data_IF_144636186930
#
_entry.id   IF_144636186930
#
_cell.length_a   1.000
_cell.length_b   1.000
_cell.length_c   1.000
_cell.angle_alpha   90.00
_cell.angle_beta   90.00
_cell.angle_gamma   90.00
#
_symmetry.space_group_name_H-M   'P 1'
#
loop_
_entity.id
_entity.type
_entity.pdbx_description
1 polymer ?
#
# COMPACT_ATOMS: atom_id res chain seq x y z
N UNK A 1 13.66 -21.59 3.83
CA UNK A 1 13.09 -21.18 4.67
C UNK A 1 14.07 -20.36 5.83
N UNK A 2 13.35 -18.99 5.76
CA UNK A 2 14.08 -18.39 7.23
C UNK A 2 13.30 -18.33 8.25
N UNK A 3 13.72 -17.81 9.05
CA UNK A 3 13.66 -17.98 10.31
C UNK A 3 13.00 -16.00 11.27
N UNK A 4 12.01 -15.81 10.86
CA UNK A 4 11.49 -14.55 10.96
C UNK A 4 10.91 -14.59 12.40
N UNK A 5 11.81 -14.37 13.16
CA UNK A 5 11.22 -13.62 14.55
C UNK A 5 11.64 -12.23 14.67
N UNK A 6 10.49 -11.96 15.36
CA UNK A 6 10.36 -10.24 15.33
C UNK A 6 11.21 -10.03 16.52
N UNK A 7 12.41 -9.77 16.07
CA UNK A 7 13.67 -8.96 16.91
C UNK A 7 13.44 -7.34 16.25
N UNK A 8 13.77 -6.48 17.20
CA UNK A 8 13.98 -5.45 17.47
C UNK A 8 14.14 -4.99 15.96
N UNK A 9 15.30 -5.52 15.15
CA UNK A 9 15.42 -5.16 13.53
C UNK A 9 14.11 -4.95 12.28
N UNK A 10 13.01 -6.01 13.49
CA UNK A 10 12.04 -6.01 12.77
C UNK A 10 10.75 -5.57 12.99
N UNK A 11 10.71 -4.78 14.14
CA UNK A 11 9.60 -4.02 15.08
C UNK A 11 9.19 -3.02 13.31
N UNK A 12 7.47 -2.89 13.51
CA UNK A 12 7.32 -2.03 12.15
C UNK A 12 7.79 -0.11 12.72
N UNK A 13 8.47 0.24 12.00
CA UNK A 13 9.07 1.34 12.28
C UNK A 13 7.95 2.43 11.73
N UNK A 14 7.12 2.79 12.59
CA UNK A 14 6.34 3.88 12.29
C UNK A 14 6.94 5.58 11.78
N UNK A 15 7.72 5.65 10.30
CA UNK A 15 8.07 6.87 10.04
C UNK A 15 6.61 7.31 9.78
N UNK A 16 6.42 8.59 11.09
CA UNK A 16 5.21 9.80 11.34
C UNK A 16 5.28 10.97 10.35
N UNK A 17 5.58 10.39 8.66
CA UNK A 17 5.26 11.16 7.79
C UNK A 17 4.15 11.13 6.78
N UNK A 18 2.96 11.91 7.62
CA UNK A 18 1.63 12.32 6.18
C UNK A 18 1.18 11.09 6.52
N UNK A 19 0.24 10.25 7.50
CA UNK A 19 -0.79 9.35 7.35
C UNK A 19 -1.99 10.11 6.86
N UNK A 20 -1.96 11.48 7.09
CA UNK A 20 -3.03 12.73 6.99
C UNK A 20 -3.33 12.55 5.58
N UNK A 21 -2.66 12.30 4.34
CA UNK A 21 -3.02 12.53 2.77
C UNK A 21 -3.11 11.10 2.48
N UNK A 22 -3.46 9.91 2.64
CA UNK A 22 -3.90 9.02 1.87
C UNK A 22 -2.74 8.29 1.42
N UNK A 23 -1.75 7.96 2.25
CA UNK A 23 -0.51 7.15 1.47
C UNK A 23 0.31 7.14 3.16
N UNK A 24 0.51 5.87 3.35
CA UNK A 24 1.12 5.60 4.35
C UNK A 24 2.57 4.68 4.27
N UNK A 25 3.51 4.37 4.66
CA UNK A 25 4.79 3.97 4.57
C UNK A 25 4.70 3.01 5.56
N UNK A 26 4.96 1.65 5.36
CA UNK A 26 4.73 0.83 6.83
C UNK A 26 5.64 -0.15 6.57
N UNK A 27 6.70 -0.09 7.60
CA UNK A 27 7.91 -1.51 7.56
C UNK A 27 7.33 -2.85 8.26
N UNK A 28 8.49 -3.67 7.86
CA UNK A 28 7.55 -5.11 8.48
C UNK A 28 6.21 -5.47 8.82
N UNK A 29 5.02 -5.19 7.57
CA UNK A 29 3.91 -5.31 7.38
C UNK A 29 3.95 -7.00 7.48
N UNK A 30 3.23 -7.37 7.96
CA UNK A 30 2.54 -8.98 8.06
C UNK A 30 1.11 -10.00 7.39
N UNK A 31 1.15 -10.49 6.42
CA UNK A 31 0.23 -11.14 5.74
C UNK A 31 -0.02 -12.56 6.61
N UNK A 32 -1.05 -12.81 7.01
CA UNK A 32 -1.28 -14.01 7.34
C UNK A 32 -3.17 -14.40 7.14
N UNK A 33 -3.78 -15.62 6.94
CA UNK A 33 -4.74 -16.17 6.96
C UNK A 33 -5.79 -15.08 6.51
N UNK A 34 -5.43 -14.31 5.24
CA UNK A 34 -6.06 -13.40 4.52
C UNK A 34 -6.19 -11.67 5.38
N UNK A 35 -5.76 -12.04 6.37
CA UNK A 35 -5.31 -10.49 6.87
C UNK A 35 -3.87 -10.03 7.22
N UNK A 36 -4.13 -8.47 7.45
CA UNK A 36 -2.94 -8.08 7.44
C UNK A 36 -2.46 -7.10 8.98
N UNK A 37 -0.86 -7.49 8.67
CA UNK A 37 -1.32 -7.07 10.65
C UNK A 37 0.16 -6.25 10.81
N UNK A 38 0.25 -5.57 11.67
CA UNK A 38 1.49 -4.49 12.00
C UNK A 38 1.65 -5.04 13.78
N UNK A 39 2.71 -5.28 13.43
CA UNK A 39 3.22 -5.99 15.03
C UNK A 39 3.88 -4.80 16.00
N UNK A 40 3.29 -4.41 16.97
CA UNK A 40 3.98 -3.07 17.75
C UNK A 40 3.54 -3.27 18.97
N UNK A 41 4.26 -2.98 20.54
CA UNK A 41 4.04 -3.25 21.89
C UNK A 41 3.43 -1.67 22.20
N UNK A 42 3.85 -0.62 21.04
CA UNK A 42 3.22 0.62 21.28
C UNK A 42 2.26 0.65 20.37
N UNK A 43 0.98 0.57 20.61
CA UNK A 43 -0.39 0.69 20.22
C UNK A 43 -0.66 1.97 20.50
N UNK A 44 -0.49 2.69 21.28
CA UNK A 44 -0.72 4.03 21.36
C UNK A 44 -0.44 5.59 20.44
N UNK A 45 0.90 4.97 20.18
CA UNK A 45 2.28 5.24 19.21
C UNK A 45 1.14 5.51 17.99
N UNK A 46 0.69 4.75 17.29
CA UNK A 46 -0.03 4.06 15.68
C UNK A 46 -1.20 4.81 15.99
N UNK A 47 -1.22 5.58 14.48
CA UNK A 47 -2.84 5.79 13.96
C UNK A 47 -3.30 4.69 14.07
N UNK A 48 -4.90 5.20 14.22
CA UNK A 48 -5.99 3.63 14.28
C UNK A 48 -6.08 3.18 13.27
N UNK A 49 -6.40 1.71 12.69
CA UNK A 49 -6.15 1.63 11.50
C UNK A 49 -7.46 1.98 10.07
N UNK A 50 -8.06 2.52 10.64
CA UNK A 50 -9.39 3.08 9.47
C UNK A 50 -8.55 4.32 9.14
N UNK A 51 -7.64 4.50 9.90
CA UNK A 51 -6.71 6.06 8.99
C UNK A 51 -6.03 5.66 7.97
N UNK A 52 -5.22 4.15 8.08
CA UNK A 52 -4.45 3.89 7.30
C UNK A 52 -4.71 3.01 5.90
N UNK A 53 -5.99 2.49 6.48
CA UNK A 53 -6.56 1.48 5.48
C UNK A 53 -8.00 1.45 5.78
N UNK A 54 -9.14 2.09 5.31
CA UNK A 54 -10.75 2.03 5.53
C UNK A 54 -10.72 0.81 4.79
N UNK A 55 -10.74 0.37 3.24
CA UNK A 55 -11.45 -0.58 2.85
C UNK A 55 -11.17 -1.63 3.30
N UNK A 56 -11.84 -2.57 3.75
CA UNK A 56 -11.99 -4.18 3.84
C UNK A 56 -12.91 -5.07 3.29
N UNK A 57 -12.62 -5.57 2.58
CA UNK A 57 -13.15 -7.02 1.45
C UNK A 57 -11.92 -7.78 1.16
N UNK A 58 -12.29 -8.12 -0.53
CA UNK A 58 -12.04 -9.71 -0.95
C UNK A 58 -10.72 -9.65 -0.81
N UNK A 59 -9.80 -8.71 -0.97
CA UNK A 59 -8.41 -8.85 -1.00
C UNK A 59 -7.53 -8.64 0.74
N UNK A 60 -7.78 -7.93 1.37
CA UNK A 60 -7.61 -8.17 2.77
C UNK A 60 -8.81 -8.20 3.83
N UNK A 61 -9.07 -9.13 4.45
CA UNK A 61 -10.51 -9.24 5.17
C UNK A 61 -10.20 -8.12 6.43
N UNK A 62 -8.98 -8.11 7.27
CA UNK A 62 -9.00 -7.27 8.04
C UNK A 62 -6.98 -6.52 8.17
N UNK A 63 -7.29 -5.40 8.67
CA UNK A 63 -5.95 -4.80 8.87
C UNK A 63 -5.98 -4.95 10.90
N UNK A 64 -4.71 -5.35 11.44
CA UNK A 64 -5.14 -5.03 12.81
C UNK A 64 -3.59 -5.31 13.12
N UNK A 65 -3.79 -4.19 14.68
CA UNK A 65 -2.25 -4.40 15.77
C UNK A 65 -2.17 -5.63 16.41
N UNK A 66 -1.12 -5.63 16.43
CA UNK A 66 -0.47 -7.64 17.16
C UNK A 66 0.44 -6.89 18.53
N UNK A 67 0.45 -7.14 19.61
CA UNK A 67 1.61 -6.99 20.08
C UNK A 67 2.67 -8.03 19.67
N UNK A 68 3.57 -7.80 19.91
CA UNK A 68 4.79 -8.81 19.63
C UNK A 68 4.40 -10.48 20.05
N UNK A 69 4.20 -10.67 21.12
CA UNK A 69 3.40 -11.43 21.89
C UNK A 69 2.74 -12.42 21.37
N UNK A 70 1.29 -11.49 20.52
CA UNK A 70 0.02 -12.02 20.15
C UNK A 70 0.79 -12.56 18.48
N UNK A 71 1.87 -11.77 17.92
CA UNK A 71 2.10 -12.21 17.19
C UNK A 71 2.97 -13.44 16.95
N UNK A 72 3.62 -13.73 17.90
CA UNK A 72 4.35 -15.00 17.56
C UNK A 72 3.58 -16.11 18.35
N UNK A 73 2.48 -16.09 19.01
CA UNK A 73 1.91 -17.05 19.21
C UNK A 73 0.64 -17.20 17.96
N UNK A 74 0.44 -16.24 17.43
CA UNK A 74 -0.23 -16.20 15.82
C UNK A 74 0.31 -16.75 14.70
N UNK A 75 1.60 -16.51 14.61
CA UNK A 75 2.50 -16.70 13.61
C UNK A 75 3.15 -17.73 13.45
N UNK A 76 3.46 -18.30 14.54
CA UNK A 76 4.56 -19.24 14.98
C UNK A 76 6.08 -18.67 14.77
N UNK A 77 6.77 -19.82 14.41
CA UNK A 77 8.02 -19.72 14.05
C UNK A 77 8.85 -19.33 12.71
N UNK A 78 7.95 -19.66 11.32
CA UNK A 78 8.01 -19.89 10.15
C UNK A 78 7.72 -18.64 9.47
N UNK A 79 8.20 -18.04 8.73
CA UNK A 79 7.54 -17.15 7.73
C UNK A 79 8.37 -17.31 6.21
N UNK A 80 7.79 -16.36 5.04
CA UNK A 80 8.75 -15.68 4.33
C UNK A 80 8.73 -14.66 4.45
N UNK A 81 9.46 -13.86 3.94
CA UNK A 81 10.17 -12.30 3.97
C UNK A 81 10.18 -11.84 2.52
N UNK A 82 9.09 -10.82 2.15
CA UNK A 82 8.98 -10.25 0.97
C UNK A 82 9.95 -9.11 0.89
N UNK A 83 10.88 -9.14 0.10
CA UNK A 83 11.87 -8.44 0.29
C UNK A 83 12.02 -6.99 -0.53
N UNK A 84 12.56 -5.54 -0.21
CA UNK A 84 12.36 -4.85 -0.86
C UNK A 84 11.34 -3.74 -0.35
N UNK A 85 10.75 -2.80 -1.72
CA UNK A 85 10.10 -2.24 -1.86
C UNK A 85 8.73 -2.62 -2.34
N UNK A 86 7.51 -2.92 -1.66
CA UNK A 86 6.33 -2.85 -2.42
C UNK A 86 5.53 -1.94 -2.56
N UNK A 87 4.21 -1.89 -3.12
CA UNK A 87 3.44 -0.53 -3.63
C UNK A 87 2.06 -1.68 -3.59
N UNK A 88 1.13 -0.55 -2.89
CA UNK A 88 -0.48 -1.20 -2.59
C UNK A 88 -1.16 -0.29 -2.88
N UNK A 89 -2.22 0.00 -3.74
CA UNK A 89 -3.20 0.71 -4.34
C UNK A 89 -4.23 0.02 -3.38
N UNK A 90 -4.81 0.38 -2.15
CA UNK A 90 -5.96 0.06 -1.37
C UNK A 90 -7.33 0.80 -1.38
N UNK A 91 -7.20 1.33 -2.81
CA UNK A 91 -8.52 1.98 -3.34
C UNK A 91 -9.26 0.91 -4.11
N UNK A 92 -10.72 0.50 -3.55
CA UNK A 92 -11.95 0.14 -4.60
C UNK A 92 -11.84 0.50 -5.54
N UNK A 93 -11.48 2.08 -6.02
CA UNK A 93 -11.89 2.24 -7.38
C UNK A 93 -10.29 2.95 -7.61
N UNK A 94 -9.60 2.57 -8.69
CA UNK A 94 -8.29 2.72 -9.51
C UNK A 94 -8.83 4.28 -9.78
N UNK A 95 -7.68 5.18 -9.48
CA UNK A 95 -7.16 5.91 -10.29
C UNK A 95 -6.40 6.49 -10.68
N UNK A 96 -6.41 7.31 -11.71
CA UNK A 96 -5.21 7.82 -13.01
C UNK A 96 -3.72 7.90 -11.90
N UNK A 97 -4.36 9.10 -10.84
CA UNK A 97 -2.63 9.17 -10.40
C UNK A 97 -1.96 7.96 -9.58
N UNK A 98 -2.82 7.06 -9.29
CA UNK A 98 -2.17 6.16 -8.17
C UNK A 98 -0.72 5.90 -8.45
N UNK A 99 -0.45 5.33 -9.66
CA UNK A 99 0.82 5.49 -9.50
C UNK A 99 2.33 5.91 -9.40
N UNK A 100 1.61 7.45 -9.97
CA UNK A 100 2.76 8.29 -10.02
C UNK A 100 2.61 9.26 -8.25
N UNK A 101 1.62 8.92 -7.31
CA UNK A 101 1.51 9.06 -6.58
C UNK A 101 2.11 8.49 -5.09
N UNK A 102 2.24 6.65 -5.35
CA UNK A 102 2.91 5.85 -4.64
C UNK A 102 4.55 6.03 -5.22
N UNK A 103 4.90 6.47 -6.43
CA UNK A 103 6.31 7.06 -6.56
C UNK A 103 6.93 7.68 -6.23
N UNK A 104 6.02 9.02 -6.15
CA UNK A 104 6.08 10.47 -5.39
C UNK A 104 6.72 10.07 -3.96
N UNK A 105 5.44 9.51 -3.41
CA UNK A 105 5.20 9.11 -2.16
C UNK A 105 7.16 8.23 -1.60
N UNK A 106 7.15 7.54 -2.19
CA UNK A 106 8.84 6.71 -2.20
C UNK A 106 9.80 7.96 -2.40
N UNK A 107 9.70 8.07 -3.40
CA UNK A 107 10.42 9.43 -4.42
C UNK A 107 11.33 10.33 -3.08
N UNK A 108 10.40 11.02 -2.03
CA UNK A 108 10.33 11.51 -0.60
C UNK A 108 10.92 11.06 0.06
N UNK A 109 11.22 9.64 0.36
CA UNK A 109 11.93 9.22 1.31
C UNK A 109 13.03 9.53 1.33
N UNK A 110 13.85 9.66 0.27
CA UNK A 110 15.34 10.55 -0.35
C UNK A 110 15.36 12.34 -0.48
N UNK A 111 15.79 12.74 0.69
CA UNK A 111 15.90 13.88 0.17
C UNK A 111 17.04 14.14 -0.64
N UNK A 112 17.74 13.28 -0.75
CA UNK A 112 19.14 13.75 -1.75
C UNK A 112 19.05 13.46 -2.62
N UNK A 113 17.93 13.12 -3.28
CA UNK A 113 17.65 12.66 -4.97
C UNK A 113 18.21 14.22 -5.66
N UNK A 114 19.09 13.97 -6.75
CA UNK A 114 19.89 14.99 -7.71
C UNK A 114 18.50 15.28 -8.37
N UNK A 115 18.90 16.29 -9.48
CA UNK A 115 18.47 16.81 -10.73
C UNK A 115 18.14 16.19 -11.66
N UNK A 116 18.97 15.08 -11.62
CA UNK A 116 19.59 14.03 -12.87
C UNK A 116 18.41 12.47 -12.37
N UNK A 117 18.08 13.00 -11.40
CA UNK A 117 17.09 11.72 -10.59
C UNK A 117 18.04 10.27 -9.72
N UNK A 118 18.92 11.10 -9.50
CA UNK A 118 19.89 9.58 -8.99
C UNK A 118 19.53 9.96 -7.63
N UNK A 119 19.22 8.13 -6.86
CA UNK A 119 18.46 7.73 -5.47
C UNK A 119 19.26 7.26 -4.84
N UNK A 120 18.96 6.79 -3.58
CA UNK A 120 19.44 5.82 -2.63
C UNK A 120 18.52 5.04 -2.60
N UNK A 121 17.56 5.02 -3.01
CA UNK A 121 16.11 4.51 -2.70
C UNK A 121 16.50 3.25 -3.81
N UNK A 122 16.14 1.65 -3.35
CA UNK A 122 15.69 0.69 -3.81
C UNK A 122 14.73 0.37 -4.75
N UNK A 123 14.88 0.30 -6.10
CA UNK A 123 13.29 0.03 -6.77
C UNK A 123 12.58 -0.60 -6.41
N UNK A 124 10.96 -0.43 -6.73
CA UNK A 124 10.24 -1.06 -5.83
C UNK A 124 9.85 -2.30 -7.02
N UNK A 125 9.68 -3.19 -6.60
CA UNK A 125 9.84 -4.90 -7.23
C UNK A 125 8.07 -4.83 -7.11
N UNK A 126 7.40 -4.26 -6.73
CA UNK A 126 5.68 -5.05 -7.09
C UNK A 126 4.34 -4.29 -6.62
N UNK A 127 3.69 -4.19 -7.41
CA UNK A 127 2.39 -3.06 -7.26
C UNK A 127 1.40 -4.10 -7.23
N UNK A 128 0.77 -3.98 -5.99
CA UNK A 128 -0.53 -5.03 -5.41
C UNK A 128 -1.94 -3.89 -5.28
N UNK A 129 -2.67 -4.74 -5.79
CA UNK A 129 -4.01 -4.50 -6.43
C UNK A 129 -4.75 -5.21 -5.72
N UNK A 130 -5.33 -5.25 -4.44
CA UNK A 130 -5.86 -6.59 -3.83
C UNK A 130 -7.67 -6.51 -3.95
N UNK A 131 -7.85 -5.82 -4.24
CA UNK A 131 -9.39 -5.19 -4.37
C UNK A 131 -9.51 -5.85 -6.02
N UNK A 132 -8.26 -5.50 -6.72
CA UNK A 132 -8.87 -5.90 -8.08
C UNK A 132 -8.39 -7.00 -9.10
N UNK A 133 -9.16 -7.49 -9.82
CA UNK A 133 -8.88 -8.75 -10.25
C UNK A 133 -8.81 -8.63 -11.94
N UNK A 134 -7.25 -9.76 -12.30
CA UNK A 134 -6.94 -9.10 -13.41
C UNK A 134 -7.70 -8.85 -14.51
N UNK A 135 -9.02 -10.09 -14.84
CA UNK A 135 -9.40 -9.92 -15.67
C UNK A 135 -11.56 -9.18 -15.14
N UNK A 136 -12.15 -8.58 -15.94
CA UNK A 136 -13.31 -8.40 -15.07
C UNK A 136 -14.98 -8.92 -15.69
N UNK A 137 -14.47 -9.60 -16.44
CA UNK A 137 -15.47 -10.85 -17.28
C UNK A 137 -15.00 -12.30 -16.40
N UNK A 138 -16.48 -13.06 -16.59
CA UNK A 138 -15.94 -14.11 -15.77
C UNK A 138 -15.25 -15.49 -16.99
N UNK A 139 -14.63 -15.93 -16.20
CA UNK A 139 -13.88 -16.90 -16.93
C UNK A 139 -14.61 -17.87 -18.25
N UNK A 140 -13.87 -17.93 -19.13
CA UNK A 140 -14.87 -18.09 -20.07
C UNK A 140 -14.93 -19.66 -20.09
N UNK A 141 -16.11 -20.71 -20.74
CA UNK A 141 -15.90 -22.39 -20.74
C UNK A 141 -14.92 -22.17 -21.20
N UNK A 142 -14.62 -23.66 -20.89
CA UNK A 142 -13.32 -24.59 -21.57
C UNK A 142 -12.76 -24.81 -22.64
N UNK A 143 -14.36 -24.79 -23.59
CA UNK A 143 -14.44 -24.98 -25.36
C UNK A 143 -13.98 -23.60 -25.81
N UNK A 144 -13.97 -22.08 -25.18
CA UNK A 144 -13.74 -21.42 -25.76
C UNK A 144 -12.59 -20.54 -25.37
N UNK A 145 -10.99 -21.28 -25.12
CA UNK A 145 -10.14 -20.44 -24.77
C UNK A 145 -9.89 -19.09 -25.60
N UNK A 146 -10.46 -19.09 -26.42
CA UNK A 146 -10.39 -18.23 -27.56
C UNK A 146 -10.70 -16.79 -27.42
N UNK A 147 -11.98 -17.05 -26.26
CA UNK A 147 -12.47 -15.07 -25.71
C UNK A 147 -11.43 -14.43 -25.28
N UNK A 148 -11.78 -13.15 -26.37
CA UNK A 148 -10.57 -12.22 -25.43
C UNK A 148 -11.24 -11.74 -23.99
N UNK A 149 -10.65 -11.61 -22.99
CA UNK A 149 -11.08 -11.20 -21.79
C UNK A 149 -10.97 -9.75 -21.64
N UNK A 150 -11.44 -9.09 -21.09
CA UNK A 150 -11.18 -7.29 -20.65
C UNK A 150 -10.43 -7.76 -19.39
N UNK A 151 -9.10 -6.92 -19.51
CA UNK A 151 -8.67 -6.58 -18.33
C UNK A 151 -9.62 -5.19 -17.27
N UNK A 152 -8.65 -5.45 -16.49
CA UNK A 152 -9.01 -4.50 -15.35
C UNK A 152 -8.50 -3.23 -15.46
N UNK A 153 -9.28 -2.35 -15.43
CA UNK A 153 -9.36 -0.64 -15.61
C UNK A 153 -8.42 -0.47 -14.22
N UNK A 154 -6.64 -0.22 -14.19
CA UNK A 154 -5.84 0.09 -12.73
C UNK A 154 -5.90 1.12 -13.00
N UNK A 155 -6.70 2.34 -13.90
CA UNK A 155 -6.42 3.97 -13.69
C UNK A 155 -5.36 4.60 -14.50
N UNK A 156 -4.20 3.60 -15.28
CA UNK A 156 -3.07 3.70 -15.74
C UNK A 156 -3.05 2.54 -16.96
N UNK A 157 -2.41 2.92 -18.07
CA UNK A 157 -2.35 2.22 -19.28
C UNK A 157 -1.28 1.19 -18.73
N UNK A 158 -1.77 -0.16 -18.74
CA UNK A 158 -1.22 -1.09 -18.12
C UNK A 158 0.58 -1.41 -18.45
N UNK A 159 0.61 -0.98 -19.95
CA UNK A 159 2.56 -0.97 -20.33
C UNK A 159 3.21 0.32 -19.82
N UNK A 160 2.36 1.21 -19.10
CA UNK A 160 2.92 2.67 -18.62
C UNK A 160 3.51 2.36 -16.85
N UNK A 161 3.16 1.35 -16.44
CA UNK A 161 4.01 0.04 -15.27
C UNK A 161 5.22 -0.24 -15.57
N UNK A 162 4.96 -0.76 -16.80
CA UNK A 162 6.09 -1.54 -17.01
C UNK A 162 7.06 -0.88 -18.20
N UNK A 163 6.99 0.16 -18.78
CA UNK A 163 8.10 1.15 -19.47
C UNK A 163 8.65 2.62 -18.39
N UNK A 164 7.60 2.33 -17.00
CA UNK A 164 8.15 3.26 -16.34
C UNK A 164 9.26 2.69 -15.16
N UNK A 165 8.57 1.37 -14.89
CA UNK A 165 9.48 0.57 -13.70
C UNK A 165 9.80 -1.01 -14.40
N UNK A 166 10.95 -1.16 -15.03
CA UNK A 166 10.49 -2.15 -15.85
C UNK A 166 10.93 -4.01 -15.18
N UNK A 167 11.29 -3.21 -13.48
CA UNK A 167 11.21 -4.63 -12.67
C UNK A 167 10.15 -4.55 -12.08
N UNK A 168 9.30 -3.84 -12.10
CA UNK A 168 8.06 -3.62 -11.22
C UNK A 168 6.81 -4.99 -11.74
N UNK A 169 6.17 -5.54 -10.84
CA UNK A 169 5.19 -6.78 -11.18
C UNK A 169 3.68 -6.17 -10.95
N UNK A 170 2.93 -6.58 -11.27
CA UNK A 170 1.52 -6.13 -10.97
C UNK A 170 0.74 -7.74 -10.37
N UNK A 171 0.50 -7.30 -8.94
CA UNK A 171 0.10 -8.72 -8.03
C UNK A 171 -1.66 -7.80 -8.21
N UNK A 172 -2.55 -9.08 -9.09
CA UNK A 172 -4.16 -8.47 -8.42
C UNK A 172 -4.65 -9.65 -7.36
N UNK A 173 -5.72 -9.61 -7.15
CA UNK A 173 -6.42 -10.28 -5.89
C UNK A 173 -5.91 -11.68 -6.35
N UNK A 174 -5.83 -12.43 -7.07
CA UNK A 174 -5.51 -13.40 -7.13
C UNK A 174 -4.72 -14.14 -7.06
N UNK A 175 -3.72 -13.14 -7.49
CA UNK A 175 -2.05 -13.51 -6.77
C UNK A 175 -1.90 -13.18 -5.14
N UNK A 176 -3.29 -12.59 -4.71
CA UNK A 176 -3.55 -12.53 -3.06
C UNK A 176 -3.79 -13.64 -2.47
N UNK A 177 -4.93 -13.93 -3.28
CA UNK A 177 -5.66 -15.31 -2.98
C UNK A 177 -4.75 -16.67 -2.47
N UNK A 178 -3.61 -16.66 -3.32
CA UNK A 178 -2.66 -18.11 -3.05
C UNK A 178 -1.76 -17.03 -1.82
N UNK A 179 -1.72 -16.21 -0.84
CA UNK A 179 -1.33 -15.98 -0.42
C UNK A 179 -1.77 -16.34 0.94
N UNK A 180 -3.54 -16.26 1.08
CA UNK A 180 -4.55 -16.33 2.18
C UNK A 180 -4.70 -17.74 2.15
N UNK A 181 -4.93 -18.82 1.09
CA UNK A 181 -4.82 -20.06 1.35
C UNK A 181 -3.73 -20.94 1.79
N UNK A 182 -2.60 -20.19 1.82
CA UNK A 182 -1.54 -20.87 2.71
C UNK A 182 -1.41 -20.13 3.92
N UNK A 183 -1.64 -21.07 5.02
CA UNK A 183 -1.25 -20.67 6.87
C UNK A 183 -0.04 -20.62 6.94
N UNK A 184 1.02 -19.63 6.50
CA UNK A 184 2.17 -19.25 6.33
C UNK A 184 2.53 -17.92 6.31
N UNK A 185 2.59 -17.55 7.34
CA UNK A 185 2.79 -15.97 7.67
C UNK A 185 4.38 -15.57 6.33
N UNK A 186 4.08 -14.14 5.80
CA UNK A 186 4.64 -13.72 5.08
C UNK A 186 4.97 -11.78 5.59
N UNK A 187 6.12 -11.43 5.26
CA UNK A 187 6.57 -10.26 6.04
C UNK A 187 6.75 -9.69 4.97
N UNK A 188 6.48 -8.30 4.19
CA UNK A 188 6.86 -7.16 3.62
C UNK A 188 7.86 -6.65 4.62
N UNK A 189 8.82 -6.43 3.65
CA UNK A 189 10.17 -5.67 4.51
C UNK A 189 9.46 -3.67 5.00
N UNK A 190 8.99 -3.89 3.31
CA UNK A 190 8.41 -2.17 2.93
C UNK A 190 7.16 -2.75 2.37
N UNK A 191 5.99 -1.95 2.71
CA UNK A 191 4.79 -1.47 1.66
C UNK A 191 4.31 -0.05 1.86
N UNK A 192 4.52 0.11 0.89
CA UNK A 192 4.07 1.70 0.99
C UNK A 192 1.80 1.65 0.07
N UNK A 193 1.12 2.08 1.12
CA UNK A 193 -0.16 2.04 1.14
C UNK A 193 -0.95 3.36 0.29
N UNK A 194 -1.31 3.52 -0.76
CA UNK A 194 -1.99 4.44 -1.67
C UNK A 194 -3.48 3.98 -0.97
N UNK A 195 -4.52 4.69 -0.36
CA UNK A 195 -5.51 4.65 -0.06
C UNK A 195 -6.57 6.24 0.53
N UNK A 196 -6.78 6.26 -0.82
CA UNK A 196 -7.56 8.05 -0.76
C UNK A 196 -8.74 8.46 0.22
N UNK A 197 -9.39 6.92 -0.11
CA UNK A 197 -11.11 6.50 0.87
C UNK A 197 -11.06 6.79 2.28
N UNK A 198 -9.56 6.73 3.16
CA UNK A 198 -9.67 7.10 4.58
C UNK A 198 -9.56 9.07 4.37
N UNK A 199 -8.66 9.41 3.17
CA UNK A 199 -8.72 10.91 3.44
C UNK A 199 -10.32 11.68 3.55
N UNK A 200 -10.61 10.99 2.24
CA UNK A 200 -12.03 11.75 2.08
C UNK A 200 -13.13 11.21 3.52
N UNK A 201 -12.90 10.79 4.16
CA UNK A 201 -13.85 10.21 5.66
C UNK A 201 -13.38 11.43 6.64
N UNK A 202 -11.86 12.02 6.40
CA UNK A 202 -11.99 12.67 7.62
C UNK A 202 -11.16 14.55 7.24
N UNK A 203 -11.68 14.73 5.83
CA UNK A 203 -11.46 16.32 5.43
C UNK A 203 -12.75 16.50 4.45
N UNK A 204 -13.75 17.24 4.48
CA UNK A 204 -14.71 17.67 4.04
C UNK A 204 -15.24 18.60 2.87
N UNK A 205 -13.83 18.66 2.72
CA UNK A 205 -13.24 20.45 1.92
C UNK A 205 -12.14 20.49 1.18
N UNK A 206 -11.45 19.63 1.28
CA UNK A 206 -9.95 19.36 -0.18
C UNK A 206 -10.64 18.26 -0.99
N UNK A 207 -10.11 18.47 -2.19
CA UNK A 207 -10.23 17.56 -3.69
C UNK A 207 -8.70 16.90 -3.09
N UNK A 208 -8.81 15.62 -2.27
CA UNK A 208 -7.61 14.44 -2.29
C UNK A 208 -6.92 14.23 -3.40
N UNK A 209 -7.00 14.65 -4.88
CA UNK A 209 -6.45 14.40 -6.04
C UNK A 209 -5.41 15.20 -6.38
N UNK A 210 -5.04 16.42 -5.59
CA UNK A 210 -4.29 16.97 -5.54
C UNK A 210 -3.52 17.11 -4.02
N UNK A 211 -3.75 16.77 -3.24
CA UNK A 211 -3.66 16.70 -1.65
C UNK A 211 -1.54 16.10 -2.32
N UNK A 212 -0.72 17.51 -2.05
CA UNK A 212 0.23 17.44 -2.21
C UNK A 212 0.80 16.12 -1.23
N UNK A 213 1.69 14.94 -1.19
CA UNK A 213 2.31 14.61 0.04
C UNK A 213 3.59 15.42 0.44
N UNK A 214 3.54 15.80 1.29
CA UNK A 214 4.44 16.76 2.42
C UNK A 214 4.06 18.04 1.84
N UNK A 215 2.68 19.15 2.07
CA UNK A 215 2.69 20.60 2.38
C UNK A 215 2.18 20.44 3.52
N UNK A 216 3.18 20.24 4.69
CA UNK A 216 2.62 20.84 5.72
C UNK A 216 1.62 22.33 5.73
N UNK A 217 0.45 22.51 5.85
CA UNK A 217 0.09 23.89 5.87
C UNK A 217 0.20 24.12 7.59
N UNK A 218 0.96 25.00 7.39
CA UNK A 218 1.50 26.17 8.26
C UNK A 218 -0.08 26.44 8.87
N UNK A 219 -0.53 25.99 9.88
CA UNK A 219 -2.09 26.56 10.29
C UNK A 219 -2.01 27.90 10.77
N UNK A 220 -1.44 28.87 10.09
CA UNK A 220 -1.01 30.60 10.37
C UNK A 220 -1.15 31.63 9.36
N UNK A 221 -1.67 30.58 7.97
CA UNK A 221 -1.62 31.54 7.02
C UNK A 221 -3.15 31.19 6.31
N UNK A 222 -3.83 31.09 6.91
CA UNK A 222 -5.59 30.49 6.32
C UNK A 222 -6.04 32.27 6.55
N UNK A 223 -5.57 33.40 6.21
CA UNK A 223 -6.06 34.67 6.11
C UNK A 223 -5.42 35.50 5.61
N UNK A 224 -5.56 36.07 4.27
CA UNK A 224 -5.27 37.05 3.67
C UNK A 224 -5.74 36.52 2.20
N UNK A 225 -6.76 36.44 1.41
CA UNK A 225 -7.09 37.47 0.44
C UNK A 225 -8.72 37.95 0.19
N UNK A 226 -8.80 39.11 -0.04
CA UNK A 226 -10.04 39.88 0.40
C UNK A 226 -10.83 39.44 -1.09
N UNK A 227 -12.01 39.24 -0.43
CA UNK A 227 -13.16 39.43 -1.79
C UNK A 227 -12.96 40.54 -3.14
N UNK A 228 -12.97 39.22 -4.17
CA UNK A 228 -12.82 40.53 -5.32
C UNK A 228 -14.32 40.33 -6.25
N UNK A 229 -15.22 41.14 -6.07
CA UNK A 229 -16.38 41.35 -6.78
C UNK A 229 -16.59 40.15 -8.54
#
# INVERSE_FOLDING_TARGET
>A
MLLVRPTSRFLPEYSDVNALKGYTVLDNVFIYDGGVYLVTDHTKDFPPMPAIVSSTGLGFGKWSLLSRRQAATQFGQFGGVIRGVSWMAADFTPHNSTLLALWRTYSSLDPSIDSLGHTHLAPSHQLILPYHRFFTDEDPPFDQDTVRHRRVDTGFHPYLAKAAFPHLIAMYFQDFEDYTQKRVPFMFERLIVAERESVSRVVDDVDPEFLIAFEARNSSEASIYPALL
#
